data_IF_230849470080
#
_entry.id   IF_230849470080
#
_cell.length_a   1.000
_cell.length_b   1.000
_cell.length_c   1.000
_cell.angle_alpha   90.00
_cell.angle_beta   90.00
_cell.angle_gamma   90.00
#
_symmetry.space_group_name_H-M   'P 1'
#
loop_
_entity.id
_entity.type
_entity.pdbx_description
1 polymer ?
#
# COMPACT_ATOMS: atom_id res chain seq x y z
N UNK A 1 -0.99 4.96 -6.54
CA UNK A 1 -0.95 3.24 -6.00
C UNK A 1 -0.73 2.50 -7.63
N UNK A 2 0.49 1.53 -7.40
CA UNK A 2 0.78 0.38 -7.99
C UNK A 2 0.37 -1.03 -7.44
N UNK A 3 -0.61 -1.66 -8.24
CA UNK A 3 -0.84 -3.06 -7.75
C UNK A 3 -0.21 -4.03 -8.77
N UNK A 4 0.52 -4.64 -8.73
CA UNK A 4 0.99 -6.25 -8.89
C UNK A 4 0.56 -7.34 -8.38
N UNK A 5 0.20 -8.48 -9.59
CA UNK A 5 -0.55 -9.66 -9.65
C UNK A 5 0.83 -10.82 -9.41
N UNK A 6 1.46 -11.42 -8.06
CA UNK A 6 2.66 -11.99 -8.21
C UNK A 6 2.36 -13.79 -8.14
N UNK A 7 3.01 -14.32 -8.34
CA UNK A 7 2.91 -15.82 -7.92
C UNK A 7 1.16 -16.18 -8.10
N UNK A 8 1.16 -15.97 -9.25
CA UNK A 8 0.17 -16.18 -10.20
C UNK A 8 -0.48 -17.78 -10.73
N UNK A 9 -0.69 -18.89 -9.68
CA UNK A 9 -0.94 -20.14 -10.38
C UNK A 9 -2.64 -20.38 -10.88
N UNK A 10 -2.72 -20.76 -11.78
CA UNK A 10 -3.69 -21.89 -11.94
C UNK A 10 -4.06 -23.35 -11.61
N UNK A 11 -5.40 -23.57 -11.08
CA UNK A 11 -5.89 -24.62 -10.94
C UNK A 11 -6.48 -25.61 -11.89
N UNK A 12 -6.49 -26.80 -11.80
CA UNK A 12 -7.29 -28.01 -12.90
C UNK A 12 -8.86 -27.47 -12.64
N UNK A 13 -9.19 -26.97 -11.31
CA UNK A 13 -10.21 -26.86 -11.01
C UNK A 13 -10.92 -25.52 -11.20
N UNK A 14 -10.16 -24.59 -12.21
CA UNK A 14 -10.64 -23.06 -12.72
C UNK A 14 -10.26 -22.19 -11.69
N UNK A 15 -9.97 -22.35 -10.64
CA UNK A 15 -9.56 -21.39 -9.79
C UNK A 15 -7.83 -20.50 -9.98
N UNK A 16 -7.76 -19.31 -9.27
CA UNK A 16 -6.23 -18.52 -9.24
C UNK A 16 -6.13 -18.52 -8.21
N UNK A 17 -4.95 -18.92 -7.88
CA UNK A 17 -3.82 -17.96 -6.32
C UNK A 17 -3.34 -16.95 -6.84
N UNK A 18 -2.87 -15.77 -6.19
CA UNK A 18 -1.73 -15.28 -6.53
C UNK A 18 -1.88 -14.26 -5.62
N UNK A 19 -0.85 -13.23 -5.24
CA UNK A 19 0.09 -12.75 -4.25
C UNK A 19 -0.03 -11.02 -4.77
N UNK A 20 -1.20 -10.42 -4.25
CA UNK A 20 -0.71 -8.78 -4.37
C UNK A 20 -0.18 -8.25 -4.01
N UNK A 21 1.02 -7.28 -4.68
CA UNK A 21 1.58 -6.38 -4.48
C UNK A 21 1.00 -4.99 -4.52
N UNK A 22 1.40 -3.91 -3.42
CA UNK A 22 0.57 -2.66 -3.53
C UNK A 22 2.11 -1.70 -3.27
N UNK A 23 2.07 -1.13 -4.23
CA UNK A 23 3.24 0.19 -4.33
C UNK A 23 2.42 1.58 -3.67
N UNK A 24 2.87 1.98 -2.77
CA UNK A 24 2.04 4.17 -2.62
C UNK A 24 3.34 4.45 -2.57
N UNK A 25 3.15 5.69 -4.11
CA UNK A 25 4.34 6.30 -4.33
C UNK A 25 3.53 7.78 -3.68
N UNK A 26 4.42 8.70 -3.06
CA UNK A 26 4.11 10.30 -2.53
C UNK A 26 4.16 11.08 -4.12
N UNK A 27 3.45 11.78 -4.17
CA UNK A 27 3.17 12.80 -5.16
C UNK A 27 3.11 14.38 -4.60
N UNK A 28 4.18 14.63 -4.30
CA UNK A 28 4.41 16.05 -3.76
C UNK A 28 3.61 17.21 -4.33
N UNK A 29 3.28 16.99 -6.09
CA UNK A 29 2.42 18.11 -6.39
C UNK A 29 0.87 18.56 -6.19
N UNK A 30 0.31 17.04 -5.60
CA UNK A 30 -1.04 17.07 -4.96
C UNK A 30 -1.13 17.17 -3.71
N UNK A 31 0.05 17.17 -2.96
CA UNK A 31 0.29 17.39 -1.04
C UNK A 31 0.08 19.04 -1.34
N UNK A 32 -0.39 19.29 0.30
CA UNK A 32 -0.34 20.03 0.98
C UNK A 32 1.37 20.44 1.47
N UNK A 33 2.08 19.30 1.76
CA UNK A 33 3.46 19.82 2.13
C UNK A 33 4.15 18.13 2.34
N UNK A 34 5.28 18.24 2.70
CA UNK A 34 6.70 17.54 2.67
C UNK A 34 6.14 16.51 4.21
N UNK A 35 5.65 15.09 3.76
CA UNK A 35 5.53 14.32 4.86
C UNK A 35 6.54 14.15 5.85
N UNK A 36 7.72 14.29 5.13
CA UNK A 36 9.30 13.78 5.98
C UNK A 36 9.55 15.40 6.84
N UNK A 37 9.02 16.39 6.86
CA UNK A 37 9.29 17.55 7.19
C UNK A 37 8.02 17.85 8.61
N UNK A 38 7.13 17.50 8.12
CA UNK A 38 5.44 17.65 8.82
C UNK A 38 5.89 17.27 10.23
N UNK A 39 5.24 18.04 11.25
CA UNK A 39 4.85 17.36 12.20
C UNK A 39 3.52 16.76 13.00
N UNK A 40 2.84 16.03 13.24
CA UNK A 40 1.49 15.97 13.71
C UNK A 40 1.48 15.24 15.49
N UNK A 41 0.46 15.58 16.70
CA UNK A 41 0.35 15.24 17.22
C UNK A 41 -1.08 14.25 17.51
N UNK A 42 -0.75 12.95 17.75
CA UNK A 42 -1.79 11.81 17.69
C UNK A 42 -1.79 11.56 18.83
N UNK A 43 -2.94 10.34 19.18
CA UNK A 43 -2.93 9.33 20.30
C UNK A 43 -2.11 8.38 20.21
N UNK A 44 -1.41 7.64 21.13
CA UNK A 44 -0.88 6.43 21.19
C UNK A 44 -0.85 5.29 20.83
N UNK A 45 -1.54 4.87 19.47
CA UNK A 45 -2.26 3.82 19.16
C UNK A 45 -1.27 2.78 19.39
N UNK A 46 -0.34 2.57 19.57
CA UNK A 46 0.21 1.26 19.86
C UNK A 46 -0.04 0.79 21.88
N UNK A 47 -0.44 2.03 22.51
CA UNK A 47 -0.82 2.08 23.83
C UNK A 47 -2.38 1.33 23.82
N UNK A 48 -3.13 1.82 22.80
CA UNK A 48 -4.57 1.51 23.14
C UNK A 48 -4.76 0.33 22.83
#
# INVERSE_FOLDING_TARGET
>A
EILENTNVVWHDNGTITYTPNRTVHFVPEMSVSDPEKDIIRVPNVPML
#
